data_IF_250895129261
#
_entry.id   IF_250895129261
#
_cell.length_a   1.000
_cell.length_b   1.000
_cell.length_c   1.000
_cell.angle_alpha   90.00
_cell.angle_beta   90.00
_cell.angle_gamma   90.00
#
_symmetry.space_group_name_H-M   'P 1'
#
loop_
_entity.id
_entity.type
_entity.pdbx_description
1 polymer ?
#
# COMPACT_ATOMS: atom_id res chain seq x y z
N UNK A 1 -3.27 20.09 45.80
CA UNK A 1 -2.35 21.09 44.86
C UNK A 1 -2.36 20.48 43.11
N UNK A 2 -2.58 21.54 42.50
CA UNK A 2 -2.52 20.89 41.02
C UNK A 2 -0.80 20.07 40.85
N UNK A 3 -1.16 19.02 39.92
CA UNK A 3 0.37 18.41 39.97
C UNK A 3 0.92 19.86 38.90
N UNK A 4 2.38 19.82 38.59
CA UNK A 4 3.19 20.35 37.98
C UNK A 4 3.24 20.37 36.46
N UNK A 5 3.38 18.90 36.42
CA UNK A 5 2.38 18.44 34.95
C UNK A 5 1.16 19.39 34.58
N UNK A 6 0.03 19.62 35.34
CA UNK A 6 -0.56 20.04 34.75
C UNK A 6 -0.69 21.89 34.24
N UNK A 7 0.70 22.40 35.35
CA UNK A 7 0.27 23.67 35.30
C UNK A 7 1.39 23.65 33.95
N UNK A 8 2.35 22.92 33.08
CA UNK A 8 3.14 23.13 31.99
C UNK A 8 2.13 22.45 30.90
N UNK A 9 1.29 22.43 30.84
CA UNK A 9 0.06 21.68 30.33
C UNK A 9 -0.96 22.61 29.79
N UNK A 10 -1.01 23.34 30.64
CA UNK A 10 -1.67 24.67 30.56
C UNK A 10 -1.12 25.78 29.75
N UNK A 11 0.19 25.58 29.68
CA UNK A 11 0.65 26.71 28.67
C UNK A 11 0.69 26.37 27.03
N UNK A 12 1.37 25.47 27.23
CA UNK A 12 1.68 24.62 26.20
C UNK A 12 -0.36 24.63 25.15
N UNK A 13 -1.02 24.02 25.77
CA UNK A 13 -2.72 24.73 25.58
C UNK A 13 -3.02 26.31 25.04
N UNK A 14 -2.69 26.93 25.93
CA UNK A 14 -3.24 28.40 25.49
C UNK A 14 -2.27 28.47 24.19
N UNK A 15 -0.82 28.24 23.93
CA UNK A 15 -0.39 28.53 22.73
C UNK A 15 -1.11 27.79 21.59
N UNK A 16 -1.14 26.84 21.97
CA UNK A 16 -1.86 25.88 20.74
C UNK A 16 -3.38 26.48 20.24
N UNK A 17 -4.08 27.13 21.50
CA UNK A 17 -5.01 27.87 21.02
C UNK A 17 -5.11 28.83 20.62
N UNK A 18 -3.90 29.83 20.61
CA UNK A 18 -3.75 31.18 19.91
C UNK A 18 -2.85 30.66 18.41
N UNK A 19 -2.42 29.77 17.93
CA UNK A 19 -2.37 29.31 16.96
C UNK A 19 -3.51 28.79 16.24
N UNK A 20 -4.40 28.00 17.00
CA UNK A 20 -5.60 27.89 16.33
C UNK A 20 -6.23 28.83 15.95
N UNK A 21 -6.86 30.11 16.33
CA UNK A 21 -7.45 30.85 16.10
C UNK A 21 -6.67 32.23 14.97
N UNK A 22 -5.27 32.09 15.28
CA UNK A 22 -4.22 32.57 14.44
C UNK A 22 -4.59 32.06 12.24
N UNK A 23 -4.49 30.64 12.78
CA UNK A 23 -5.00 29.71 11.80
C UNK A 23 -6.40 29.73 11.05
N UNK A 24 -7.57 29.81 12.45
CA UNK A 24 -8.98 30.10 11.55
C UNK A 24 -9.21 32.02 10.86
N UNK A 25 -8.78 32.56 11.54
CA UNK A 25 -8.39 33.61 11.19
C UNK A 25 -7.83 34.39 9.38
N UNK A 26 -7.48 33.55 8.93
CA UNK A 26 -6.70 33.01 8.04
C UNK A 26 -7.87 32.86 6.82
N UNK A 27 -7.65 33.84 5.46
CA UNK A 27 -8.17 33.48 4.19
C UNK A 27 -8.22 32.17 3.72
N UNK A 28 -9.49 31.23 2.76
CA UNK A 28 -9.21 30.36 2.25
C UNK A 28 -7.98 29.95 1.20
N UNK A 29 -7.14 31.69 0.70
CA UNK A 29 -6.26 31.10 -0.20
C UNK A 29 -5.14 31.42 0.48
N UNK A 30 -4.46 31.84 1.81
CA UNK A 30 -3.73 31.60 2.40
C UNK A 30 -3.99 29.93 3.32
N UNK A 31 -4.69 29.69 3.72
CA UNK A 31 -4.88 28.32 4.40
C UNK A 31 -4.16 27.41 3.09
N UNK A 32 -4.53 27.42 1.72
CA UNK A 32 -4.41 26.52 0.71
C UNK A 32 -2.65 26.99 0.52
N UNK A 33 -2.39 27.91 0.02
CA UNK A 33 -0.52 28.16 0.33
C UNK A 33 -0.18 27.52 1.31
N UNK A 34 -0.39 27.26 2.43
CA UNK A 34 0.48 26.90 3.71
C UNK A 34 -0.27 25.41 3.69
N UNK A 35 -0.81 24.69 3.43
CA UNK A 35 -1.27 23.63 2.73
C UNK A 35 -0.92 22.87 1.80
N UNK A 36 0.06 23.74 0.70
CA UNK A 36 0.78 23.28 -0.40
C UNK A 36 2.38 23.37 -0.14
N UNK A 37 2.87 24.50 0.82
CA UNK A 37 4.07 24.26 1.53
C UNK A 37 4.15 23.07 2.64
N UNK A 38 3.09 23.02 2.92
CA UNK A 38 3.78 21.70 3.82
C UNK A 38 3.09 20.45 3.37
N UNK A 39 3.31 19.72 1.57
CA UNK A 39 2.99 18.98 1.19
C UNK A 39 4.68 18.15 1.06
N UNK A 40 4.76 17.65 2.62
CA UNK A 40 6.05 16.53 1.99
C UNK A 40 5.93 15.41 1.26
N UNK A 41 7.09 15.33 0.41
CA UNK A 41 7.58 14.90 -0.72
C UNK A 41 7.02 12.96 -0.59
N UNK A 42 5.77 12.88 0.00
CA UNK A 42 5.21 11.44 0.15
C UNK A 42 5.68 10.87 -1.15
N UNK A 43 6.60 9.99 -1.86
CA UNK A 43 7.45 9.42 -3.00
C UNK A 43 6.77 8.15 -3.08
N UNK A 44 5.50 8.50 -4.03
CA UNK A 44 4.82 7.15 -4.16
C UNK A 44 5.77 6.02 -5.25
N UNK A 45 5.81 5.07 -5.10
CA UNK A 45 6.66 4.53 -4.97
C UNK A 45 6.28 3.90 -6.94
N UNK A 46 6.85 4.56 -7.65
CA UNK A 46 6.60 4.58 -9.50
C UNK A 46 7.21 2.63 -9.74
N UNK A 47 6.19 2.24 -9.35
CA UNK A 47 6.21 0.62 -10.15
C UNK A 47 6.40 0.41 -11.52
N UNK A 48 7.17 0.02 -12.29
CA UNK A 48 7.49 -0.26 -13.70
C UNK A 48 5.98 -1.47 -13.52
N UNK A 49 5.27 -1.37 -14.44
CA UNK A 49 3.83 -3.02 -14.77
C UNK A 49 4.25 -3.46 -16.71
N UNK A 50 4.24 -4.29 -17.03
CA UNK A 50 4.06 -5.22 -17.53
C UNK A 50 2.39 -5.82 -17.67
N UNK A 51 1.81 -6.09 -18.94
CA UNK A 51 1.01 -6.91 -19.09
C UNK A 51 1.42 -8.37 -18.32
N UNK A 52 0.11 -9.07 -18.09
CA UNK A 52 0.15 -10.45 -17.70
C UNK A 52 -1.19 -10.94 -17.21
N UNK A 53 -1.53 -12.51 -16.44
CA UNK A 53 -2.70 -12.35 -16.47
C UNK A 53 -2.86 -13.14 -15.12
N UNK A 54 -3.82 -13.48 -14.35
CA UNK A 54 -4.51 -14.08 -13.07
C UNK A 54 -5.47 -15.32 -13.52
N UNK A 55 -4.94 -15.93 -12.53
CA UNK A 55 -6.48 -17.00 -12.25
C UNK A 55 -7.76 -16.22 -11.24
N UNK A 56 -8.70 -16.73 -11.56
CA UNK A 56 -10.17 -15.81 -11.08
C UNK A 56 -10.14 -16.69 -9.68
N UNK A 57 -10.67 -15.59 -8.77
CA UNK A 57 -11.10 -16.75 -7.22
C UNK A 57 -12.83 -16.45 -7.72
N UNK A 58 -13.71 -16.00 -8.34
CA UNK A 58 -14.85 -15.52 -8.12
C UNK A 58 -15.63 -16.37 -9.17
N UNK A 59 -14.98 -16.59 -10.30
CA UNK A 59 -15.75 -17.12 -11.86
C UNK A 59 -15.48 -18.92 -11.26
N UNK A 60 -16.30 -19.34 -11.98
CA UNK A 60 -16.46 -20.87 -12.31
C UNK A 60 -15.70 -21.66 -13.01
N UNK A 61 -14.82 -22.69 -12.58
CA UNK A 61 -13.92 -23.02 -13.54
C UNK A 61 -12.31 -22.36 -13.78
N UNK A 62 -11.13 -22.41 -14.52
CA UNK A 62 -10.23 -21.65 -14.93
C UNK A 62 -10.25 -20.45 -15.79
N UNK A 63 -10.55 -19.39 -15.17
CA UNK A 63 -10.77 -17.94 -16.20
C UNK A 63 -9.87 -17.01 -15.63
N UNK A 64 -8.60 -17.06 -16.51
CA UNK A 64 -7.64 -15.90 -16.50
C UNK A 64 -7.90 -15.03 -16.86
N UNK A 65 -7.52 -13.95 -16.44
CA UNK A 65 -8.15 -12.64 -16.52
C UNK A 65 -6.78 -11.32 -16.69
N UNK A 66 -7.00 -10.51 -17.77
CA UNK A 66 -5.76 -9.68 -18.05
C UNK A 66 -5.79 -8.65 -16.65
N UNK A 67 -4.16 -8.64 -16.27
CA UNK A 67 -3.65 -7.87 -15.22
C UNK A 67 -2.52 -7.01 -15.54
N UNK A 68 -2.14 -5.78 -14.75
CA UNK A 68 -0.88 -5.35 -14.97
C UNK A 68 0.30 -5.62 -13.57
N UNK A 69 0.63 -7.06 -14.20
CA UNK A 69 2.05 -7.67 -12.75
C UNK A 69 2.98 -6.55 -12.97
N UNK A 70 3.89 -6.34 -11.53
CA UNK A 70 5.25 -5.71 -11.51
C UNK A 70 6.17 -5.73 -12.15
N UNK A 71 6.89 -5.46 -13.07
CA UNK A 71 8.08 -5.59 -14.04
C UNK A 71 9.37 -6.50 -13.05
N UNK A 72 9.96 -7.31 -13.73
CA UNK A 72 11.25 -7.61 -13.29
C UNK A 72 12.36 -6.96 -13.42
N UNK A 73 12.15 -5.87 -14.68
CA UNK A 73 13.14 -4.80 -14.28
C UNK A 73 13.21 -3.16 -14.11
N UNK A 74 13.02 -3.99 -12.66
CA UNK A 74 12.36 -2.22 -12.02
C UNK A 74 14.41 -2.19 -10.88
N UNK A 75 14.49 -1.08 -11.18
CA UNK A 75 16.08 -0.35 -10.61
C UNK A 75 15.63 0.45 -9.07
N UNK A 76 14.54 1.00 -8.66
CA UNK A 76 14.19 1.86 -7.73
C UNK A 76 13.57 1.15 -7.18
N UNK A 77 13.79 0.94 -5.72
CA UNK A 77 12.78 0.19 -4.56
C UNK A 77 12.80 -1.14 -4.35
N UNK A 78 13.97 -1.86 -5.55
CA UNK A 78 13.61 -3.18 -6.08
C UNK A 78 13.67 -4.33 -4.46
N UNK A 79 14.06 -4.23 -3.70
CA UNK A 79 13.91 -5.11 -2.70
C UNK A 79 12.23 -5.29 -2.33
N UNK A 80 12.15 -4.29 -1.95
CA UNK A 80 10.01 -4.01 -1.57
C UNK A 80 9.55 -4.60 -2.76
N UNK A 81 9.86 -4.22 -4.39
CA UNK A 81 9.01 -4.65 -5.39
C UNK A 81 9.32 -6.11 -6.02
N UNK A 82 10.40 -6.18 -5.04
CA UNK A 82 10.73 -8.08 -5.94
C UNK A 82 10.05 -9.19 -4.75
N UNK A 83 9.98 -8.44 -3.49
CA UNK A 83 9.49 -9.28 -2.33
C UNK A 83 7.74 -9.44 -2.60
N UNK A 84 7.05 -8.35 -2.81
CA UNK A 84 6.18 -8.18 -3.35
C UNK A 84 5.30 -9.02 -5.18
N UNK A 85 5.85 -9.05 -5.81
CA UNK A 85 6.00 -9.93 -6.98
C UNK A 85 6.21 -11.37 -6.55
N UNK A 86 7.13 -11.65 -5.91
CA UNK A 86 8.12 -12.79 -5.68
C UNK A 86 6.55 -13.67 -5.28
N UNK A 87 6.23 -12.48 -4.06
CA UNK A 87 5.09 -13.26 -2.64
C UNK A 87 3.70 -13.54 -3.70
N UNK A 88 3.39 -12.58 -4.57
CA UNK A 88 2.02 -12.78 -5.16
C UNK A 88 2.07 -13.87 -6.04
N UNK A 89 3.48 -13.97 -6.87
CA UNK A 89 3.48 -14.44 -8.10
C UNK A 89 3.73 -16.46 -7.81
N UNK A 90 3.81 -16.21 -6.46
CA UNK A 90 4.14 -17.41 -5.78
C UNK A 90 2.98 -18.64 -5.86
N UNK A 91 3.28 -19.87 -6.01
CA UNK A 91 2.78 -21.08 -6.50
C UNK A 91 1.46 -20.75 -7.77
N UNK A 92 2.50 -20.64 -9.03
CA UNK A 92 1.60 -20.02 -10.17
C UNK A 92 0.25 -19.33 -10.04
N UNK A 93 0.45 -18.07 -9.25
CA UNK A 93 -1.07 -17.32 -9.04
C UNK A 93 -0.87 -16.14 -9.71
N UNK A 94 0.59 -15.50 -10.75
CA UNK A 94 0.07 -14.50 -11.59
C UNK A 94 1.32 -15.81 -13.15
N UNK A 95 0.47 -14.61 -14.13
CA UNK A 95 1.43 -15.49 -15.55
C UNK A 95 1.42 -14.10 -16.48
N UNK A 96 2.94 -14.44 -16.74
CA UNK A 96 3.56 -13.56 -18.18
C UNK A 96 2.38 -13.65 -19.25
N UNK A 97 2.49 -12.67 -20.35
CA UNK A 97 1.89 -12.89 -21.68
C UNK A 97 2.85 -13.63 -22.40
N UNK A 98 1.98 -14.81 -23.08
CA UNK A 98 2.60 -15.89 -23.49
C UNK A 98 2.50 -17.49 -22.88
N UNK A 99 2.03 -17.57 -21.63
CA UNK A 99 1.57 -18.60 -20.93
C UNK A 99 0.88 -19.70 -21.85
N UNK A 100 1.19 -21.17 -21.39
CA UNK A 100 0.04 -21.70 -22.29
C UNK A 100 -0.60 -22.06 -20.87
N UNK A 101 -2.28 -21.68 -21.40
CA UNK A 101 -3.06 -21.93 -20.57
C UNK A 101 -3.21 -23.11 -20.79
N UNK A 102 -3.69 -23.51 -19.24
CA UNK A 102 -3.90 -25.16 -18.60
C UNK A 102 -5.03 -25.98 -19.61
N UNK A 103 -5.32 -27.02 -19.78
CA UNK A 103 -6.01 -27.93 -20.48
C UNK A 103 -7.58 -27.36 -19.31
N UNK A 104 -8.38 -26.81 -19.96
CA UNK A 104 -9.45 -26.35 -19.67
C UNK A 104 -9.63 -24.89 -19.04
N UNK A 105 -8.69 -24.39 -19.02
CA UNK A 105 -8.65 -23.37 -18.75
C UNK A 105 -9.38 -22.05 -20.00
N UNK A 106 -9.69 -21.26 -19.73
CA UNK A 106 -10.02 -19.79 -20.83
C UNK A 106 -9.56 -18.58 -20.47
N UNK A 107 -9.02 -18.06 -21.27
CA UNK A 107 -8.80 -16.47 -21.29
C UNK A 107 -9.41 -15.93 -21.62
N UNK A 108 -10.23 -14.75 -20.89
CA UNK A 108 -11.09 -13.82 -21.31
C UNK A 108 -10.60 -12.58 -20.85
N UNK A 109 -10.54 -12.23 -22.40
CA UNK A 109 -10.79 -10.50 -22.13
C UNK A 109 -11.87 -10.04 -22.32
N UNK A 110 -11.33 -8.51 -21.90
CA UNK A 110 -12.98 -7.30 -22.27
C UNK A 110 -13.60 -7.55 -20.92
N UNK A 111 -13.46 -8.29 -20.26
CA UNK A 111 -14.45 -8.39 -18.98
C UNK A 111 -14.43 -7.08 -18.40
N UNK A 112 -15.27 -5.54 -18.01
CA UNK A 112 -15.13 -4.50 -18.01
C UNK A 112 -15.67 -4.42 -16.26
N UNK A 113 -14.52 -4.03 -15.41
CA UNK A 113 -15.39 -3.92 -13.95
C UNK A 113 -14.48 -4.53 -12.84
N UNK A 114 -13.67 -5.57 -13.57
CA UNK A 114 -12.79 -6.54 -13.18
C UNK A 114 -11.61 -6.13 -12.26
N UNK A 115 -11.38 -5.94 -10.78
CA UNK A 115 -10.31 -5.53 -10.04
C UNK A 115 -9.99 -7.01 -9.38
N UNK A 116 -8.70 -7.56 -9.96
CA UNK A 116 -7.59 -8.83 -9.00
C UNK A 116 -7.97 -8.15 -7.33
N UNK A 117 -7.70 -9.58 -6.78
CA UNK A 117 -7.06 -9.36 -5.83
C UNK A 117 -5.36 -8.96 -5.24
N UNK A 118 -5.11 -7.96 -4.75
CA UNK A 118 -4.13 -7.56 -4.68
C UNK A 118 -3.44 -7.87 -3.18
N UNK A 119 -1.93 -8.18 -3.26
CA UNK A 119 -1.11 -8.20 -1.67
C UNK A 119 -0.53 -6.26 -2.10
N UNK A 120 -0.69 -6.00 -0.78
CA UNK A 120 -0.05 -4.80 -0.35
C UNK A 120 1.38 -4.81 0.42
N UNK A 121 2.37 -4.32 0.36
CA UNK A 121 3.39 -4.46 1.61
C UNK A 121 3.94 -2.67 1.68
N UNK A 122 3.67 -2.15 2.97
CA UNK A 122 4.26 -0.71 2.92
C UNK A 122 5.34 -1.08 4.28
N UNK A 123 6.17 -0.54 3.38
CA UNK A 123 7.50 -0.47 4.18
C UNK A 123 7.90 1.02 5.16
N UNK A 124 7.67 0.94 6.06
CA UNK A 124 7.92 1.80 6.57
C UNK A 124 9.77 2.88 7.09
N UNK A 125 9.76 3.53 6.19
CA UNK A 125 10.80 4.37 5.96
C UNK A 125 11.34 5.42 7.65
N UNK A 126 12.35 5.61 7.29
CA UNK A 126 12.83 6.91 8.17
C UNK A 126 11.64 7.80 8.85
N UNK A 127 12.17 8.14 9.98
CA UNK A 127 11.22 9.21 10.35
C UNK A 127 11.54 10.73 9.58
N UNK A 128 10.66 11.54 9.25
CA UNK A 128 10.71 12.52 8.18
C UNK A 128 11.33 13.93 9.44
N UNK A 129 12.04 14.41 9.28
CA UNK A 129 12.38 16.20 9.67
C UNK A 129 11.04 16.91 9.55
N UNK A 130 11.21 17.39 10.56
CA UNK A 130 10.37 19.04 10.35
C UNK A 130 9.04 19.01 10.44
N UNK A 131 8.16 17.71 11.18
CA UNK A 131 6.88 17.36 10.81
C UNK A 131 5.67 18.16 11.83
N UNK A 132 5.35 18.94 11.37
CA UNK A 132 5.01 20.47 12.76
C UNK A 132 3.16 20.13 12.32
N UNK A 133 2.42 20.25 13.06
CA UNK A 133 1.02 20.54 12.65
C UNK A 133 0.91 21.53 12.31
N UNK A 134 0.10 22.21 10.66
CA UNK A 134 -0.14 23.23 9.99
C UNK A 134 -0.61 24.02 10.79
N UNK A 135 -1.45 23.96 12.05
CA UNK A 135 -2.58 24.89 12.62
C UNK A 135 -2.07 24.82 13.89
N UNK A 136 -1.11 23.72 14.82
CA UNK A 136 -0.94 24.20 16.06
C UNK A 136 1.00 24.12 16.14
N UNK A 137 1.58 24.22 15.00
CA UNK A 137 2.54 23.67 14.70
C UNK A 137 3.43 22.72 15.88
N UNK A 138 2.95 21.93 16.79
CA UNK A 138 3.20 20.58 17.39
C UNK A 138 3.70 19.67 16.42
N UNK A 139 4.35 18.54 16.95
CA UNK A 139 5.29 17.73 16.50
C UNK A 139 4.96 16.74 16.31
N UNK A 140 4.60 15.75 15.20
CA UNK A 140 3.92 14.59 15.42
C UNK A 140 4.87 13.55 14.38
N UNK A 141 5.43 12.53 14.73
CA UNK A 141 6.02 11.97 13.96
C UNK A 141 5.63 11.11 12.67
N UNK A 142 5.93 11.53 11.42
CA UNK A 142 5.44 11.62 10.42
C UNK A 142 6.84 10.26 9.77
N UNK A 143 6.32 9.00 8.93
CA UNK A 143 7.30 8.35 8.00
C UNK A 143 7.25 8.22 7.04
N UNK A 144 8.41 7.93 6.08
CA UNK A 144 8.50 7.57 4.87
C UNK A 144 7.96 6.80 4.36
N UNK A 145 6.56 6.55 4.39
CA UNK A 145 5.87 5.43 4.07
C UNK A 145 6.13 4.65 2.43
N UNK A 146 6.93 3.95 2.23
CA UNK A 146 6.56 3.47 0.67
C UNK A 146 5.54 1.93 0.50
N UNK A 147 4.51 2.27 -0.59
CA UNK A 147 3.53 1.15 -0.53
C UNK A 147 3.62 0.72 -1.68
N UNK A 148 3.83 -0.55 -2.34
CA UNK A 148 3.72 -1.59 -3.24
C UNK A 148 2.71 -2.38 -3.26
N UNK A 149 1.72 -2.42 -4.86
CA UNK A 149 0.92 -3.94 -4.80
C UNK A 149 1.14 -4.25 -5.76
N UNK A 150 1.25 -5.86 -5.70
CA UNK A 150 0.83 -6.42 -6.67
C UNK A 150 -0.35 -7.58 -7.11
N UNK A 151 -0.81 -7.37 -8.00
CA UNK A 151 -2.18 -8.67 -8.00
C UNK A 151 -1.43 -10.00 -8.24
N UNK A 152 -3.08 -11.15 -7.56
CA UNK A 152 -2.32 -12.57 -7.27
C UNK A 152 -3.94 -13.09 -7.85
N UNK A 153 -3.73 -14.28 -8.24
CA UNK A 153 -4.82 -15.14 -8.50
C UNK A 153 -5.18 -16.01 -7.86
N UNK A 154 -5.66 -17.00 -8.31
CA UNK A 154 -5.72 -18.51 -7.80
C UNK A 154 -4.54 -18.91 -8.40
N UNK A 155 -3.80 -19.98 -7.32
CA UNK A 155 -2.98 -21.01 -8.28
C UNK A 155 -3.23 -22.35 -8.61
N UNK A 156 -4.54 -22.61 -8.25
CA UNK A 156 -5.26 -23.86 -8.44
C UNK A 156 -6.60 -23.66 -8.56
N UNK A 157 -7.20 -24.71 -9.42
CA UNK A 157 -8.78 -24.74 -10.01
C UNK A 157 -9.44 -24.44 -8.56
N UNK A 158 -9.37 -24.81 -7.40
CA UNK A 158 -10.23 -24.43 -6.33
C UNK A 158 -9.85 -24.21 -5.17
N UNK A 159 -8.53 -23.21 -5.51
CA UNK A 159 -8.07 -22.49 -4.27
C UNK A 159 -8.65 -21.37 -4.17
N UNK A 160 -9.45 -21.15 -2.79
CA UNK A 160 -9.84 -19.88 -2.12
C UNK A 160 -9.00 -18.69 -2.16
N UNK A 161 -9.66 -17.57 -2.33
CA UNK A 161 -8.79 -16.62 -1.68
C UNK A 161 -8.16 -16.39 0.07
N UNK A 162 -9.07 -17.21 0.55
CA UNK A 162 -8.42 -17.55 2.02
C UNK A 162 -7.56 -18.07 2.36
N UNK A 163 -7.55 -19.26 1.41
CA UNK A 163 -6.05 -20.08 1.08
C UNK A 163 -4.91 -19.87 0.73
N UNK A 164 -5.26 -18.96 -0.33
CA UNK A 164 -3.91 -17.71 -1.45
C UNK A 164 -3.39 -16.80 -0.30
N UNK A 165 -4.62 -16.47 0.45
CA UNK A 165 -4.17 -14.98 1.39
C UNK A 165 -2.88 -15.40 2.72
N UNK A 166 -3.45 -17.04 3.29
CA UNK A 166 -2.62 -17.98 3.89
C UNK A 166 -1.51 -18.33 3.37
N UNK A 167 -1.39 -18.72 2.54
CA UNK A 167 -0.31 -19.26 1.68
C UNK A 167 0.85 -18.23 1.72
N UNK A 168 0.23 -16.99 1.13
CA UNK A 168 0.88 -15.64 0.87
C UNK A 168 1.76 -14.95 2.07
N UNK A 169 1.27 -15.48 3.54
CA UNK A 169 1.49 -14.79 4.55
C UNK A 169 2.37 -15.81 5.05
N UNK A 170 2.23 -17.00 4.84
CA UNK A 170 3.14 -18.11 5.09
C UNK A 170 4.71 -18.22 4.66
N UNK A 171 4.93 -17.39 3.88
CA UNK A 171 6.03 -16.81 2.76
C UNK A 171 6.87 -16.37 3.73
N UNK A 172 8.48 -16.96 4.26
CA UNK A 172 9.36 -16.55 4.48
C UNK A 172 9.89 -15.66 4.91
N UNK A 173 9.87 -15.22 3.59
CA UNK A 173 10.15 -13.01 2.77
C UNK A 173 8.83 -12.03 3.82
N UNK A 174 7.90 -12.72 3.53
CA UNK A 174 6.54 -11.96 3.84
C UNK A 174 7.00 -11.97 5.76
N UNK A 175 7.13 -13.02 6.33
CA UNK A 175 7.23 -13.15 7.54
C UNK A 175 8.40 -12.36 8.07
N UNK A 176 10.11 -12.42 7.71
CA UNK A 176 10.85 -11.69 7.61
C UNK A 176 10.61 -9.94 7.42
N UNK A 177 9.67 -9.49 6.58
CA UNK A 177 9.24 -8.29 6.39
C UNK A 177 8.63 -7.89 7.60
N UNK A 178 7.92 -8.75 8.04
CA UNK A 178 6.81 -7.92 8.60
C UNK A 178 7.72 -7.96 10.56
N UNK A 179 8.93 -8.42 10.56
CA UNK A 179 9.69 -8.44 11.81
C UNK A 179 10.35 -7.13 11.58
N UNK A 180 10.33 -5.94 10.52
CA UNK A 180 10.97 -4.37 10.61
C UNK A 180 9.52 -3.90 11.10
N UNK A 181 9.75 -2.83 11.76
CA UNK A 181 9.11 -2.29 12.94
C UNK A 181 8.50 -1.35 12.34
N UNK A 182 7.15 -1.78 12.20
CA UNK A 182 5.63 -0.83 11.43
C UNK A 182 5.74 -1.05 10.36
N UNK A 183 6.42 -2.06 9.60
CA UNK A 183 5.86 -2.62 8.69
C UNK A 183 4.91 -3.47 8.38
N UNK A 184 3.73 -3.55 6.86
CA UNK A 184 2.63 -4.19 7.42
C UNK A 184 2.17 -4.34 5.83
N UNK A 185 1.53 -5.27 5.63
CA UNK A 185 1.03 -6.27 5.04
C UNK A 185 -0.89 -5.50 4.73
N UNK A 186 -1.40 -5.57 3.65
CA UNK A 186 -2.72 -5.42 3.29
C UNK A 186 -3.52 -6.49 1.82
N UNK A 187 -4.13 -7.38 2.12
CA UNK A 187 -4.69 -8.07 1.29
C UNK A 187 -6.28 -7.07 1.03
N UNK A 188 -6.39 -6.84 -0.82
CA UNK A 188 -7.70 -6.74 -1.02
C UNK A 188 -7.90 -7.60 -1.92
N UNK A 189 -9.51 -8.14 -1.79
CA UNK A 189 -10.11 -9.03 -2.03
C UNK A 189 -10.27 -8.82 -3.80
N UNK A 190 -10.85 -9.86 -4.42
CA UNK A 190 -11.11 -9.91 -5.81
C UNK A 190 -12.52 -8.26 -5.58
N UNK A 191 -12.73 -8.15 -7.26
CA UNK A 191 -13.81 -7.76 -7.14
C UNK A 191 -14.46 -7.99 -8.74
N UNK A 192 -15.68 -8.66 -8.84
CA UNK A 192 -15.83 -8.94 -10.47
C UNK A 192 -17.19 -8.13 -10.68
#
# INVERSE_FOLDING_TARGET
MGKYSDIRRGKELNEALTKLRAWEDLSRDAKQTLYKGQRGSSVKVNANRVKGYVESFGLVGRIYLPTRLLSSTQTTQAALINTVRTAAAASSRTHDVGFTVPTGGVLLDGLKGYKPAKLSLTDRGTEVADNKSRITNIEYKRYDNKTVSSPFGAGTDTETYQAAVTDIKGQSAIETFLQSTGNRIAFTPEIL
#
